data_IF_317181649879
#
_entry.id   IF_317181649879
#
_cell.length_a   1.000
_cell.length_b   1.000
_cell.length_c   1.000
_cell.angle_alpha   90.00
_cell.angle_beta   90.00
_cell.angle_gamma   90.00
#
_symmetry.space_group_name_H-M   'P 1'
#
loop_
_entity.id
_entity.type
_entity.pdbx_description
1 polymer ?
#
# COMPACT_ATOMS: atom_id res chain seq x y z
N UNK A 1 15.03 -19.36 30.24
CA UNK A 1 15.65 -18.46 28.28
C UNK A 1 14.21 -17.26 29.01
N UNK A 2 14.32 -16.66 28.35
CA UNK A 2 13.40 -15.24 28.14
C UNK A 2 12.73 -15.48 27.11
N UNK A 3 11.32 -15.24 27.10
CA UNK A 3 10.46 -15.65 26.28
C UNK A 3 10.34 -14.32 25.02
N UNK A 4 10.32 -14.64 23.85
CA UNK A 4 10.27 -13.70 23.12
C UNK A 4 8.88 -13.96 21.96
N UNK A 5 8.77 -12.66 21.96
CA UNK A 5 7.50 -12.52 20.50
C UNK A 5 7.69 -11.82 19.75
N UNK A 6 7.05 -11.72 18.14
CA UNK A 6 6.85 -11.25 17.33
C UNK A 6 6.00 -10.79 17.22
N UNK A 7 5.77 -9.18 16.89
CA UNK A 7 4.59 -8.00 16.93
C UNK A 7 4.49 -7.74 15.14
N UNK A 8 3.70 -7.68 14.88
CA UNK A 8 2.91 -7.30 12.97
C UNK A 8 2.91 -5.83 13.64
N UNK A 9 3.43 -4.88 13.18
CA UNK A 9 3.96 -3.96 14.13
C UNK A 9 3.93 -2.38 12.46
N UNK A 10 2.28 -2.19 12.64
CA UNK A 10 2.37 -1.41 11.38
C UNK A 10 2.57 0.61 11.38
N UNK A 11 3.31 0.47 12.98
CA UNK A 11 2.99 1.76 13.56
C UNK A 11 1.68 2.19 14.05
N UNK A 12 0.32 2.12 13.91
CA UNK A 12 -0.53 2.22 14.11
C UNK A 12 -1.16 2.19 15.79
N UNK A 13 -1.81 2.77 16.39
CA UNK A 13 -1.81 2.94 17.76
C UNK A 13 -2.24 1.64 18.23
N UNK A 14 -3.25 0.68 17.71
CA UNK A 14 -3.40 -0.43 17.99
C UNK A 14 -2.23 -1.53 18.21
N UNK A 15 -1.20 -1.13 17.27
CA UNK A 15 -0.40 -2.02 16.79
C UNK A 15 1.27 -1.85 18.30
N UNK A 16 1.17 -0.21 18.89
CA UNK A 16 1.59 0.11 19.68
C UNK A 16 1.15 -0.24 21.13
N UNK A 17 0.22 -0.29 20.87
CA UNK A 17 -0.27 -0.78 22.39
C UNK A 17 -0.36 -2.39 22.76
N UNK A 18 -0.13 -3.14 21.61
CA UNK A 18 0.00 -4.40 21.69
C UNK A 18 1.42 -5.05 21.97
N UNK A 19 2.51 -3.73 21.56
CA UNK A 19 3.81 -4.04 22.05
C UNK A 19 3.91 -3.59 23.59
N UNK A 20 3.18 -2.51 23.83
CA UNK A 20 3.62 -2.24 25.36
C UNK A 20 2.71 -3.27 26.09
N UNK A 21 1.68 -3.78 25.90
CA UNK A 21 0.92 -4.92 26.96
C UNK A 21 2.03 -5.87 27.23
N UNK A 22 2.44 -6.81 25.74
CA UNK A 22 3.64 -7.88 25.66
C UNK A 22 4.62 -7.58 26.22
N UNK A 23 5.30 -6.26 25.97
CA UNK A 23 6.80 -6.26 26.62
C UNK A 23 6.37 -5.66 28.41
N UNK A 24 5.24 -5.32 28.72
CA UNK A 24 4.96 -4.65 30.16
C UNK A 24 5.05 -6.08 30.66
N UNK A 25 4.67 -7.53 30.22
CA UNK A 25 4.67 -8.55 31.10
C UNK A 25 6.28 -9.35 31.03
N UNK A 26 7.32 -8.56 30.51
CA UNK A 26 8.87 -8.83 30.79
C UNK A 26 8.91 -9.64 29.59
N UNK A 27 8.18 -9.75 28.61
CA UNK A 27 8.28 -10.52 27.00
C UNK A 27 9.50 -10.14 26.24
N UNK A 28 10.65 -10.42 25.61
CA UNK A 28 11.58 -9.26 24.63
C UNK A 28 10.65 -9.72 23.24
N UNK A 29 10.57 -8.26 22.94
CA UNK A 29 9.64 -7.81 21.88
C UNK A 29 10.63 -7.82 20.22
N UNK A 30 10.29 -8.15 19.69
CA UNK A 30 10.77 -7.50 18.14
C UNK A 30 9.33 -7.53 16.78
N UNK A 31 9.65 -6.16 16.47
CA UNK A 31 8.46 -5.64 15.74
C UNK A 31 8.91 -5.85 14.10
N UNK A 32 7.58 -6.23 13.21
CA UNK A 32 7.89 -6.70 11.82
C UNK A 32 7.28 -5.85 11.32
N UNK A 33 7.61 -5.17 10.44
CA UNK A 33 6.49 -4.16 9.73
C UNK A 33 7.18 -4.51 7.94
N UNK A 34 6.09 -4.21 7.02
CA UNK A 34 5.82 -5.00 5.59
C UNK A 34 5.93 -3.18 4.65
N UNK A 35 6.44 -3.83 3.48
CA UNK A 35 6.78 -3.19 2.86
C UNK A 35 6.33 -3.45 1.24
N UNK A 36 5.25 -2.88 0.44
CA UNK A 36 5.17 -3.41 -0.87
C UNK A 36 4.91 -2.00 -1.61
N UNK A 37 4.53 -1.60 -2.95
CA UNK A 37 3.79 -0.67 -3.75
C UNK A 37 2.52 0.12 -2.96
N UNK A 38 2.43 -0.54 -2.21
CA UNK A 38 0.54 0.08 -1.61
C UNK A 38 1.27 1.02 -0.10
N UNK A 39 1.80 0.00 0.51
CA UNK A 39 2.29 0.78 1.53
C UNK A 39 3.56 0.68 2.10
N UNK A 40 4.12 1.48 2.67
CA UNK A 40 5.91 1.67 3.07
C UNK A 40 5.83 1.55 4.90
N UNK A 41 6.78 1.45 5.62
CA UNK A 41 6.97 1.30 6.69
C UNK A 41 7.95 2.42 7.63
N UNK A 42 7.87 3.34 6.72
CA UNK A 42 8.21 4.59 7.26
C UNK A 42 7.75 5.15 8.89
N UNK A 43 6.47 4.61 9.25
CA UNK A 43 5.54 5.36 9.78
C UNK A 43 5.82 4.08 11.40
N UNK A 44 6.40 2.81 10.33
CA UNK A 44 6.73 2.05 11.41
C UNK A 44 8.06 2.09 12.21
N UNK A 45 9.07 2.34 11.13
CA UNK A 45 10.65 2.97 11.64
C UNK A 45 10.43 3.93 12.48
N UNK A 46 9.64 5.15 11.87
CA UNK A 46 9.96 6.40 13.29
C UNK A 46 8.99 5.79 14.55
N UNK A 47 8.18 5.33 14.39
CA UNK A 47 7.38 4.94 16.12
C UNK A 47 8.28 3.53 16.62
N UNK A 48 8.98 2.85 15.78
CA UNK A 48 9.54 1.77 16.30
C UNK A 48 10.95 2.55 17.36
N UNK A 49 11.25 3.55 16.88
CA UNK A 49 12.29 4.24 17.18
C UNK A 49 11.81 5.01 18.32
N UNK A 50 10.88 5.72 18.44
CA UNK A 50 10.55 6.14 19.55
C UNK A 50 10.11 5.09 20.93
N UNK A 51 9.73 3.96 20.64
CA UNK A 51 9.71 3.61 21.45
C UNK A 51 10.45 2.06 22.31
N UNK A 52 11.82 2.28 21.65
CA UNK A 52 12.93 1.64 21.53
C UNK A 52 12.69 0.15 20.89
N UNK A 53 11.63 0.01 19.54
CA UNK A 53 11.26 -1.39 19.92
C UNK A 53 12.20 -1.88 18.52
N UNK A 54 12.87 -3.05 18.59
CA UNK A 54 13.87 -3.44 17.50
C UNK A 54 12.88 -3.98 16.38
N UNK A 55 13.32 -3.14 15.23
CA UNK A 55 12.43 -3.54 13.75
C UNK A 55 12.42 -4.05 12.53
N UNK A 56 12.35 -5.38 12.15
CA UNK A 56 12.69 -5.94 11.11
C UNK A 56 11.32 -5.15 9.92
N UNK A 57 12.00 -5.27 8.44
CA UNK A 57 11.23 -4.53 7.59
C UNK A 57 11.62 -5.49 6.35
N UNK A 58 10.57 -5.87 6.05
CA UNK A 58 10.32 -7.31 5.63
C UNK A 58 9.47 -6.81 4.05
N UNK A 59 10.11 -6.55 2.59
CA UNK A 59 9.97 -6.53 1.32
C UNK A 59 8.89 -7.48 0.99
N UNK A 60 7.59 -7.63 0.72
CA UNK A 60 6.94 -8.76 0.35
C UNK A 60 5.92 -8.42 -1.06
N UNK A 61 6.76 -7.74 -1.90
CA UNK A 61 6.08 -6.67 -2.95
C UNK A 61 5.84 -8.11 -3.58
N UNK A 62 6.68 -9.08 -4.35
CA UNK A 62 6.08 -9.80 -5.33
C UNK A 62 5.06 -11.56 -4.53
N UNK A 63 5.31 -11.57 -3.49
CA UNK A 63 4.56 -12.16 -2.48
C UNK A 63 2.89 -11.89 -2.71
N UNK A 64 3.28 -10.16 -2.13
CA UNK A 64 1.28 -9.59 -2.55
C UNK A 64 1.38 -9.41 -4.06
N UNK A 65 1.78 -8.57 -5.15
CA UNK A 65 1.18 -9.08 -6.53
C UNK A 65 0.52 -10.64 -6.83
N UNK A 66 1.40 -11.44 -6.26
CA UNK A 66 0.40 -12.60 -6.92
C UNK A 66 -0.51 -12.67 -5.92
N UNK A 67 -0.85 -12.85 -4.72
CA UNK A 67 -1.97 -12.59 -4.08
C UNK A 67 -2.92 -11.67 -4.88
N UNK A 68 -2.24 -10.44 -4.85
CA UNK A 68 -2.74 -8.91 -5.59
C UNK A 68 -4.17 -9.71 -6.98
N UNK A 69 -3.31 -10.40 -7.57
CA UNK A 69 -3.51 -11.01 -9.03
C UNK A 69 -5.39 -11.90 -8.46
N UNK A 70 -5.18 -12.31 -7.85
CA UNK A 70 -6.01 -13.96 -7.57
C UNK A 70 -6.15 -13.92 -6.21
N UNK A 71 -6.63 -13.08 -5.50
CA UNK A 71 -7.18 -13.04 -4.07
C UNK A 71 -8.05 -14.29 -3.59
N UNK A 72 -7.84 -14.81 -2.90
CA UNK A 72 -8.38 -15.99 -2.15
C UNK A 72 -9.49 -16.20 -2.21
N UNK A 73 -9.71 -14.70 -1.15
CA UNK A 73 -11.23 -14.48 0.06
C UNK A 73 -11.69 -13.30 -1.29
N UNK A 74 -11.48 -13.05 -2.66
CA UNK A 74 -11.67 -11.91 -3.16
C UNK A 74 -11.46 -10.52 -3.07
N UNK A 75 -12.34 -9.12 -3.55
CA UNK A 75 -11.97 -8.22 -3.00
C UNK A 75 -13.18 -7.70 -2.01
N UNK A 76 -12.94 -6.73 -1.30
CA UNK A 76 -13.81 -5.94 -0.50
C UNK A 76 -14.52 -4.93 -1.17
N UNK A 77 -14.10 -3.74 -0.28
CA UNK A 77 -14.43 -2.49 -1.01
C UNK A 77 -13.22 -2.27 -2.36
N UNK A 78 -13.34 -1.51 -3.23
CA UNK A 78 -12.50 -1.18 -4.05
C UNK A 78 -11.79 -2.92 -4.79
N UNK A 79 -10.47 -2.70 -4.37
CA UNK A 79 -9.38 -3.85 -4.60
C UNK A 79 -8.86 -4.17 -3.35
N UNK A 80 -9.66 -4.28 -2.39
CA UNK A 80 -8.96 -4.44 -0.67
C UNK A 80 -9.01 -5.79 -1.01
N UNK A 81 -7.91 -6.47 -0.30
CA UNK A 81 -7.84 -7.84 -0.34
C UNK A 81 -7.22 -8.30 1.41
N UNK A 82 -7.83 -7.36 1.75
CA UNK A 82 -6.96 -7.45 3.72
C UNK A 82 -6.90 -8.86 4.40
N UNK A 83 -8.55 -9.75 4.19
CA UNK A 83 -8.24 -10.89 4.38
C UNK A 83 -6.75 -12.29 4.02
N UNK A 84 -6.62 -11.60 2.94
CA UNK A 84 -5.44 -12.48 1.84
C UNK A 84 -3.95 -11.83 2.41
N UNK A 85 -4.19 -9.99 2.82
CA UNK A 85 -2.88 -9.51 3.01
C UNK A 85 -2.66 -9.85 4.41
N UNK A 86 -3.66 -9.55 5.19
CA UNK A 86 -3.42 -10.67 6.70
C UNK A 86 -2.92 -11.85 6.83
N UNK A 87 -3.07 -12.42 5.98
CA UNK A 87 -3.12 -14.05 5.72
C UNK A 87 -1.27 -14.19 5.34
N UNK A 88 -1.22 -13.35 4.59
CA UNK A 88 0.38 -13.80 3.74
C UNK A 88 1.36 -12.78 4.97
N UNK A 89 1.13 -11.76 5.26
CA UNK A 89 1.92 -11.04 6.50
C UNK A 89 1.88 -12.42 7.54
N UNK A 90 1.13 -12.12 8.23
CA UNK A 90 1.20 -13.90 9.50
C UNK A 90 1.95 -14.50 8.74
N UNK A 91 1.80 -15.26 7.65
CA UNK A 91 2.42 -16.21 7.16
C UNK A 91 4.05 -16.18 7.48
N UNK A 92 4.26 -15.01 6.48
CA UNK A 92 5.56 -13.94 6.50
C UNK A 92 6.39 -13.95 8.00
N UNK A 93 5.65 -13.62 8.69
CA UNK A 93 5.89 -12.97 10.01
C UNK A 93 6.46 -14.70 10.75
N UNK A 94 5.49 -15.43 10.62
CA UNK A 94 5.76 -16.55 11.26
C UNK A 94 7.16 -17.80 10.85
N UNK A 95 6.94 -17.45 9.49
CA UNK A 95 8.55 -17.92 8.84
C UNK A 95 9.69 -17.27 9.84
N UNK A 96 9.12 -15.70 9.65
CA UNK A 96 10.57 -15.24 10.72
C UNK A 96 10.73 -15.39 11.86
N UNK A 97 9.66 -15.73 12.81
CA UNK A 97 9.62 -16.38 14.22
C UNK A 97 10.45 -17.81 14.25
N UNK A 98 10.22 -18.78 13.09
CA UNK A 98 10.35 -20.08 13.49
C UNK A 98 12.68 -19.45 13.22
N UNK A 99 12.82 -18.81 12.20
CA UNK A 99 14.22 -18.13 11.82
C UNK A 99 15.02 -18.18 13.39
N UNK A 100 14.13 -17.07 14.22
CA UNK A 100 14.80 -16.29 14.97
C UNK A 100 14.48 -17.45 16.42
N UNK A 101 14.15 -18.39 16.33
CA UNK A 101 13.23 -18.96 17.65
C UNK A 101 12.95 -18.87 18.45
N UNK A 102 12.11 -17.84 17.91
CA UNK A 102 10.64 -16.61 19.01
C UNK A 102 9.49 -17.62 19.26
N UNK A 103 9.17 -17.61 20.06
CA UNK A 103 7.71 -18.16 20.96
C UNK A 103 6.55 -18.12 20.13
N UNK A 104 6.27 -17.07 19.76
CA UNK A 104 4.76 -16.75 19.11
C UNK A 104 4.60 -15.47 18.85
N UNK A 105 3.78 -15.42 18.24
CA UNK A 105 3.33 -14.14 16.70
C UNK A 105 2.20 -13.28 17.87
N UNK A 106 2.59 -11.90 17.66
CA UNK A 106 1.43 -11.40 18.06
C UNK A 106 0.89 -10.14 17.01
N UNK A 107 -0.34 -9.89 17.12
CA UNK A 107 -1.12 -8.74 16.12
C UNK A 107 -1.61 -7.35 17.31
N UNK A 108 -1.84 -6.10 16.78
CA UNK A 108 -2.85 -4.97 17.20
C UNK A 108 -4.34 -5.08 16.69
N UNK A 109 -4.37 -6.55 16.10
CA UNK A 109 -6.46 -6.65 15.54
C UNK A 109 -7.06 -6.66 17.33
N UNK A 110 -8.10 -6.10 16.72
CA UNK A 110 -8.85 -5.91 18.01
C UNK A 110 -10.31 -6.18 17.10
N UNK A 111 -10.94 -7.11 18.06
CA UNK A 111 -12.01 -8.03 17.84
C UNK A 111 -13.43 -6.77 17.38
N UNK A 112 -13.79 -7.00 15.81
CA UNK A 112 -15.06 -6.12 15.71
C UNK A 112 -14.56 -4.79 15.53
N UNK A 113 -13.47 -4.27 15.69
CA UNK A 113 -13.46 -3.14 15.47
C UNK A 113 -13.24 -2.69 14.15
N UNK A 114 -13.18 -3.61 12.82
CA UNK A 114 -13.10 -3.59 11.44
C UNK A 114 -13.47 -4.26 11.10
N UNK A 115 -15.09 -4.12 10.03
CA UNK A 115 -15.99 -5.17 9.70
C UNK A 115 -15.46 -6.32 8.64
N UNK A 116 -14.51 -5.80 7.73
CA UNK A 116 -14.03 -6.42 6.87
C UNK A 116 -13.15 -7.87 7.82
N UNK A 117 -11.40 -7.31 8.30
CA UNK A 117 -11.02 -8.25 8.20
C UNK A 117 -10.57 -8.75 9.84
N UNK A 118 -11.61 -7.64 10.70
CA UNK A 118 -11.50 -7.77 12.07
C UNK A 118 -12.88 -8.70 13.12
N UNK A 119 -13.66 -9.37 12.13
CA UNK A 119 -14.37 -9.86 12.69
C UNK A 119 -13.78 -11.38 13.26
N UNK A 120 -14.47 -11.76 14.12
CA UNK A 120 -14.26 -13.27 14.80
C UNK A 120 -14.09 -14.53 13.21
N UNK A 121 -14.94 -14.33 12.96
CA UNK A 121 -14.87 -15.45 11.63
C UNK A 121 -13.67 -15.10 10.76
N UNK A 122 -13.21 -13.34 10.53
CA UNK A 122 -12.23 -13.31 9.70
C UNK A 122 -11.03 -13.89 10.09
N UNK A 123 -10.53 -13.31 11.42
CA UNK A 123 -10.05 -13.64 12.71
C UNK A 123 -9.55 -14.78 12.57
N UNK A 124 -10.20 -16.21 12.24
CA UNK A 124 -10.07 -17.74 12.58
C UNK A 124 -9.90 -17.77 11.32
N UNK A 125 -10.25 -17.47 10.17
CA UNK A 125 -9.85 -17.49 9.02
C UNK A 125 -8.27 -17.09 8.19
N UNK A 126 -7.87 -15.92 9.16
CA UNK A 126 -6.59 -15.09 8.76
C UNK A 126 -5.45 -16.60 9.44
N UNK A 127 -6.29 -16.38 10.97
CA UNK A 127 -5.28 -17.24 11.68
C UNK A 127 -4.80 -18.32 10.94
N UNK A 128 -5.43 -19.38 11.13
CA UNK A 128 -6.47 -20.80 10.83
C UNK A 128 -5.32 -21.30 9.43
N UNK A 129 -5.73 -20.05 8.06
CA UNK A 129 -4.72 -20.54 7.13
C UNK A 129 -3.76 -19.54 6.93
N UNK A 130 -2.83 -18.80 8.01
CA UNK A 130 -1.68 -18.39 8.06
C UNK A 130 -0.22 -19.49 8.18
N UNK A 131 -0.78 -20.74 8.35
CA UNK A 131 -0.33 -21.91 9.46
C UNK A 131 0.71 -21.34 10.54
N UNK A 132 0.26 -20.76 11.63
CA UNK A 132 0.37 -20.16 13.13
C UNK A 132 0.05 -20.00 13.48
N UNK A 133 -1.46 -20.46 13.10
CA UNK A 133 -3.03 -20.02 14.08
C UNK A 133 -3.04 -20.09 15.20
N UNK A 134 -2.56 -21.05 16.09
CA UNK A 134 -2.04 -21.59 17.41
C UNK A 134 -1.32 -21.03 17.85
N UNK A 135 -0.62 -20.34 17.03
CA UNK A 135 0.61 -18.99 17.69
C UNK A 135 0.26 -17.25 17.38
N UNK A 136 -0.81 -17.49 17.15
CA UNK A 136 -0.96 -15.76 17.26
C UNK A 136 -1.95 -15.17 18.14
N UNK A 137 -1.37 -14.33 18.96
CA UNK A 137 -1.97 -13.75 19.96
C UNK A 137 -2.43 -12.09 19.53
N UNK A 138 -3.71 -12.37 20.18
CA UNK A 138 -4.07 -10.58 20.08
C UNK A 138 -3.94 -9.48 21.28
N UNK A 139 -3.44 -9.56 22.17
CA UNK A 139 -3.14 -9.09 23.49
C UNK A 139 -4.16 -7.81 24.01
N UNK A 140 -4.90 -7.14 22.80
CA UNK A 140 -6.07 -6.63 22.89
C UNK A 140 -7.17 -7.18 23.36
N UNK A 141 -7.40 -8.18 22.57
CA UNK A 141 -8.61 -8.83 22.84
C UNK A 141 -8.62 -10.10 22.98
N UNK A 142 -7.85 -10.53 23.68
CA UNK A 142 -7.22 -11.92 23.76
C UNK A 142 -7.98 -12.82 24.78
N UNK A 143 -9.17 -11.92 25.33
CA UNK A 143 -9.96 -12.66 26.93
C UNK A 143 -11.00 -13.01 25.93
N UNK A 144 -11.58 -12.48 24.68
CA UNK A 144 -12.86 -12.38 23.86
C UNK A 144 -12.45 -14.00 22.64
N UNK A 145 -11.23 -14.16 22.66
CA UNK A 145 -10.61 -15.02 21.78
C UNK A 145 -10.63 -16.96 22.72
N UNK A 146 -10.29 -17.67 21.53
CA UNK A 146 -10.14 -19.02 22.47
C UNK A 146 -8.23 -18.64 22.80
N UNK A 147 -7.85 -19.30 23.36
CA UNK A 147 -6.65 -19.61 23.77
C UNK A 147 -5.77 -20.10 22.79
N UNK A 148 -4.76 -19.16 22.94
CA UNK A 148 -3.13 -19.71 22.31
C UNK A 148 -2.35 -20.76 22.74
N UNK A 149 -1.68 -20.97 21.98
CA UNK A 149 -0.77 -22.27 22.92
C UNK A 149 0.32 -21.40 23.70
N UNK A 150 0.89 -20.21 23.51
CA UNK A 150 1.67 -19.26 24.43
C UNK A 150 0.83 -19.10 25.37
N UNK A 151 -0.57 -18.94 25.70
CA UNK A 151 -1.54 -18.40 26.79
C UNK A 151 -1.82 -20.20 27.65
N UNK A 152 -1.50 -21.13 26.55
CA UNK A 152 -1.38 -22.84 27.27
C UNK A 152 -0.81 -22.82 28.21
N UNK A 153 0.82 -22.86 27.77
CA UNK A 153 2.07 -22.91 27.96
C UNK A 153 2.56 -22.11 28.76
N UNK A 154 1.76 -21.35 29.47
CA UNK A 154 1.75 -20.40 30.37
C UNK A 154 2.98 -19.43 30.01
N UNK A 155 3.38 -19.16 29.02
CA UNK A 155 4.52 -18.26 28.27
C UNK A 155 3.86 -16.52 28.37
N UNK A 156 2.53 -16.32 28.47
CA UNK A 156 1.63 -15.51 28.57
C UNK A 156 0.51 -15.74 29.52
N UNK A 157 0.39 -14.95 30.65
CA UNK A 157 -0.17 -15.04 31.27
C UNK A 157 -1.39 -13.93 30.86
N UNK A 158 -2.57 -14.51 30.81
CA UNK A 158 -4.11 -14.27 29.89
C UNK A 158 -5.05 -13.47 30.84
N UNK A 159 -4.48 -13.52 32.32
CA UNK A 159 -5.25 -12.86 33.51
C UNK A 159 -4.78 -11.19 33.11
N UNK A 160 -3.28 -10.34 32.63
CA UNK A 160 -2.73 -9.74 32.43
C UNK A 160 -3.09 -9.28 30.77
N UNK A 161 -4.09 -10.12 30.03
CA UNK A 161 -4.25 -9.66 28.78
C UNK A 161 -5.79 -8.79 28.50
N UNK A 162 -6.23 -8.28 27.65
CA UNK A 162 -7.46 -7.74 27.34
C UNK A 162 -8.68 -8.12 27.06
N UNK A 163 -9.83 -7.56 26.55
CA UNK A 163 -11.12 -7.76 26.20
C UNK A 163 -11.52 -6.52 25.67
N UNK A 164 -11.01 -6.07 24.58
CA UNK A 164 -11.07 -4.64 23.97
C UNK A 164 -11.75 -5.57 22.92
N UNK A 165 -12.97 -4.55 22.32
CA UNK A 165 -13.99 -5.23 21.29
C UNK A 165 -14.95 -3.93 20.64
N UNK A 166 -15.32 -4.31 19.47
CA UNK A 166 -15.85 -3.32 18.52
C UNK A 166 -15.27 -2.12 18.50
N UNK A 167 -16.04 -0.88 17.47
CA UNK A 167 -15.16 0.07 16.44
C UNK A 167 -14.97 1.43 17.99
N UNK A 168 -15.25 1.09 18.99
CA UNK A 168 -14.54 2.20 20.00
C UNK A 168 -12.90 2.89 20.29
N UNK A 169 -12.25 3.26 20.11
CA UNK A 169 -10.82 4.06 20.31
C UNK A 169 -11.05 4.21 21.49
N UNK A 170 -11.61 4.53 22.36
CA UNK A 170 -11.60 5.11 23.73
C UNK A 170 -10.59 4.68 24.61
N UNK A 171 -10.72 3.22 25.53
CA UNK A 171 -9.47 2.91 25.98
C UNK A 171 -8.87 2.66 25.60
N UNK A 172 -8.36 2.04 23.65
CA UNK A 172 -6.90 3.00 23.53
C UNK A 172 -6.57 3.95 23.48
N UNK A 173 -6.77 4.99 23.29
CA UNK A 173 -6.53 6.38 23.67
C UNK A 173 -6.24 6.57 25.17
N UNK A 174 -6.41 6.49 26.09
CA UNK A 174 -6.46 6.51 27.34
C UNK A 174 -5.34 5.45 27.66
N UNK A 175 -5.12 4.76 27.16
CA UNK A 175 -4.07 3.15 27.56
C UNK A 175 -2.36 4.08 27.09
N UNK A 176 -2.80 5.21 25.57
CA UNK A 176 -1.94 5.96 24.91
C UNK A 176 -1.55 6.73 25.75
N UNK A 177 -2.41 7.35 26.73
CA UNK A 177 -2.11 8.55 27.17
C UNK A 177 -1.21 8.06 28.66
N UNK A 178 -1.88 7.04 29.02
CA UNK A 178 -0.74 6.31 30.38
C UNK A 178 0.50 6.07 29.81
N UNK A 179 0.89 5.33 28.79
CA UNK A 179 2.08 5.24 28.48
C UNK A 179 2.61 6.27 27.91
N UNK A 180 2.20 7.22 27.91
CA UNK A 180 3.38 8.24 27.35
C UNK A 180 3.33 8.39 25.94
N UNK A 181 1.87 7.57 24.92
CA UNK A 181 2.18 7.68 23.66
C UNK A 181 2.03 8.94 23.00
N UNK A 182 2.89 9.19 21.73
CA UNK A 182 1.88 10.58 21.46
C UNK A 182 2.24 10.27 20.08
N UNK A 183 2.20 11.66 18.66
CA UNK A 183 2.42 11.07 17.51
C UNK A 183 2.31 10.36 17.21
N UNK A 184 1.17 9.11 17.22
CA UNK A 184 0.95 8.04 16.23
C UNK A 184 -0.80 9.07 15.48
N UNK A 185 -0.47 8.50 14.73
CA UNK A 185 -1.61 9.06 13.71
C UNK A 185 -2.83 9.07 13.90
N UNK A 186 -4.04 10.38 13.67
CA UNK A 186 -5.32 9.61 13.28
C UNK A 186 -5.47 8.59 12.60
N UNK A 187 -6.38 7.75 12.61
CA UNK A 187 -7.02 6.71 11.14
C UNK A 187 -7.42 7.48 10.43
N UNK A 188 -6.73 8.11 8.87
CA UNK A 188 -6.23 8.87 8.18
C UNK A 188 -6.13 7.81 7.04
N UNK A 189 -7.16 7.57 6.13
CA UNK A 189 -6.74 6.57 4.59
C UNK A 189 -7.09 5.31 5.11
N UNK A 190 -7.58 4.51 4.15
CA UNK A 190 -7.70 3.39 3.96
C UNK A 190 -6.47 2.62 3.28
N UNK A 191 -5.87 1.68 3.52
CA UNK A 191 -4.97 1.06 2.13
C UNK A 191 -5.52 1.95 0.68
N UNK A 192 -3.93 1.80 0.23
CA UNK A 192 -3.79 2.26 -1.55
C UNK A 192 -5.17 1.66 -2.20
N UNK A 193 -5.26 0.39 -2.12
CA UNK A 193 -6.12 -0.44 -2.76
C UNK A 193 -7.81 -0.10 -2.16
N UNK A 194 -7.86 1.06 -1.20
CA UNK A 194 -9.46 1.06 -1.06
C UNK A 194 -9.63 2.47 -1.68
N UNK A 195 -8.70 3.36 -1.89
CA UNK A 195 -8.86 4.42 -3.48
C UNK A 195 -9.63 4.03 -4.33
N UNK A 196 -11.01 4.61 -4.75
CA UNK A 196 -11.19 4.15 -5.79
C UNK A 196 -10.88 4.58 -7.08
N UNK A 197 -10.00 6.04 -7.36
CA UNK A 197 -9.05 6.39 -8.48
C UNK A 197 -7.92 5.42 -8.79
N UNK A 198 -7.32 4.88 -7.52
CA UNK A 198 -6.32 4.25 -7.62
C UNK A 198 -6.66 2.68 -7.92
N UNK A 199 -7.57 2.42 -7.53
CA UNK A 199 -8.59 1.13 -7.94
C UNK A 199 -8.62 0.93 -9.43
N UNK A 200 -9.38 1.78 -9.88
CA UNK A 200 -9.62 2.07 -11.10
C UNK A 200 -8.26 1.83 -12.19
N UNK A 201 -7.65 2.24 -11.78
CA UNK A 201 -6.23 2.62 -12.50
C UNK A 201 -5.19 1.03 -12.58
N UNK A 202 -5.39 0.40 -11.45
CA UNK A 202 -5.24 -0.86 -11.22
C UNK A 202 -5.96 -1.79 -11.78
N UNK A 203 -7.19 -1.74 -12.02
CA UNK A 203 -7.67 -2.66 -12.50
C UNK A 203 -7.55 -2.43 -14.11
N UNK A 204 -7.46 -1.44 -14.79
CA UNK A 204 -6.72 -1.07 -15.88
C UNK A 204 -5.64 -1.96 -16.13
N UNK A 205 -4.75 -1.31 -15.29
CA UNK A 205 -3.55 -2.04 -15.81
C UNK A 205 -3.60 -3.50 -15.83
N UNK A 206 -4.23 -4.41 -14.79
CA UNK A 206 -4.04 -5.69 -14.88
C UNK A 206 -4.89 -6.24 -16.24
N UNK A 207 -6.08 -5.33 -16.49
CA UNK A 207 -6.84 -5.85 -17.68
C UNK A 207 -5.76 -5.59 -18.99
N UNK A 208 -5.51 -4.77 -19.00
CA UNK A 208 -4.11 -4.56 -20.37
C UNK A 208 -2.89 -4.89 -20.25
N UNK A 209 -2.22 -5.19 -19.69
CA UNK A 209 -1.41 -5.65 -18.81
C UNK A 209 -0.40 -6.29 -18.00
N UNK A 210 -0.31 -8.20 -18.49
CA UNK A 210 -0.41 -8.96 -17.79
C UNK A 210 0.94 -9.54 -17.18
N UNK A 211 2.31 -8.70 -17.81
CA UNK A 211 3.71 -8.86 -17.50
C UNK A 211 3.97 -7.44 -16.85
N UNK A 212 2.90 -6.87 -16.18
CA UNK A 212 3.15 -5.22 -15.70
C UNK A 212 4.62 -4.97 -14.28
N UNK A 213 5.39 -4.52 -14.53
CA UNK A 213 5.98 -4.22 -13.35
C UNK A 213 5.83 -3.54 -12.23
N UNK A 214 6.25 -3.69 -11.20
CA UNK A 214 6.75 -2.52 -9.92
C UNK A 214 6.55 -1.68 -10.20
N UNK A 215 7.21 -0.90 -11.33
CA UNK A 215 7.38 0.15 -11.66
C UNK A 215 6.43 0.70 -12.43
N UNK A 216 4.80 -0.08 -12.78
CA UNK A 216 3.85 0.35 -13.60
C UNK A 216 2.83 0.64 -12.76
N UNK A 217 2.77 -0.42 -11.05
CA UNK A 217 2.32 0.19 -9.91
C UNK A 217 2.59 1.56 -9.35
N UNK A 218 4.01 1.84 -9.26
CA UNK A 218 4.13 2.99 -8.84
C UNK A 218 3.78 4.25 -9.62
N UNK A 219 4.00 4.03 -10.93
CA UNK A 219 3.15 5.43 -12.10
C UNK A 219 1.82 5.17 -12.02
N UNK A 220 0.94 4.67 -11.26
CA UNK A 220 -0.45 5.02 -10.95
C UNK A 220 -0.60 5.84 -10.04
N UNK A 221 0.25 6.29 -9.21
CA UNK A 221 0.17 7.36 -7.96
C UNK A 221 0.52 8.87 -8.54
N UNK A 222 0.70 8.99 -9.60
CA UNK A 222 1.05 10.19 -10.27
C UNK A 222 -0.07 10.21 -11.74
N UNK A 223 0.16 11.60 -11.46
CA UNK A 223 -0.89 12.10 -13.08
C UNK A 223 -2.14 11.96 -13.35
N UNK A 224 -2.71 12.06 -14.31
CA UNK A 224 -3.94 11.86 -15.29
C UNK A 224 -3.53 10.68 -15.94
N UNK A 225 -4.41 9.61 -15.74
CA UNK A 225 -4.16 8.55 -16.51
C UNK A 225 -5.61 7.75 -17.48
N UNK A 226 -4.84 8.10 -18.93
CA UNK A 226 -5.91 8.01 -19.57
C UNK A 226 -5.71 6.51 -20.88
N UNK A 227 -6.99 5.86 -21.61
CA UNK A 227 -6.64 4.80 -22.37
C UNK A 227 -6.64 5.37 -23.46
N UNK A 228 -5.90 5.50 -24.49
CA UNK A 228 -6.17 5.95 -26.00
C UNK A 228 -6.37 4.98 -26.76
N UNK A 229 -6.20 3.86 -26.53
CA UNK A 229 -6.88 2.55 -27.08
C UNK A 229 -6.57 1.28 -26.32
N UNK A 230 -6.52 0.31 -27.00
CA UNK A 230 -6.56 -1.43 -26.08
C UNK A 230 -5.56 -1.32 -25.46
N UNK A 231 -4.13 -0.56 -26.20
CA UNK A 231 -2.98 -0.81 -25.89
C UNK A 231 -2.50 0.12 -25.57
N UNK A 232 -2.44 1.10 -25.30
CA UNK A 232 -1.49 2.27 -25.16
C UNK A 232 -2.55 3.03 -24.17
N UNK A 233 -1.87 3.63 -23.09
CA UNK A 233 -1.83 4.55 -22.11
C UNK A 233 -1.31 5.63 -21.83
N UNK A 234 -1.90 6.88 -21.34
CA UNK A 234 -1.07 8.22 -21.38
C UNK A 234 -0.87 8.27 -19.86
N UNK A 235 0.11 8.85 -19.43
CA UNK A 235 -0.15 9.33 -17.97
C UNK A 235 0.31 10.92 -17.97
N UNK A 236 -0.42 11.76 -17.41
CA UNK A 236 0.05 13.40 -17.44
C UNK A 236 -0.05 13.89 -16.15
N UNK A 237 1.06 14.55 -16.07
CA UNK A 237 1.94 14.75 -14.63
C UNK A 237 0.69 16.11 -14.40
N UNK A 238 0.08 16.26 -13.03
CA UNK A 238 -0.49 17.16 -12.44
C UNK A 238 0.16 18.51 -12.24
N UNK A 239 1.37 18.62 -11.55
CA UNK A 239 2.12 19.00 -10.58
C UNK A 239 3.48 18.94 -10.84
N UNK A 240 4.47 19.67 -10.03
CA UNK A 240 6.10 19.63 -10.65
C UNK A 240 6.28 18.32 -10.20
N UNK A 241 5.94 17.90 -8.29
CA UNK A 241 6.70 17.20 -8.12
C UNK A 241 5.70 15.23 -8.59
N UNK A 242 4.87 16.06 -9.18
CA UNK A 242 4.43 14.64 -10.19
C UNK A 242 4.95 14.33 -11.59
N UNK A 243 5.34 15.47 -12.32
CA UNK A 243 6.27 15.68 -13.56
C UNK A 243 7.56 14.80 -13.27
N UNK A 244 8.10 15.33 -11.72
CA UNK A 244 9.63 15.04 -11.02
C UNK A 244 9.26 13.16 -11.26
N UNK A 245 8.87 12.98 -10.12
CA UNK A 245 8.50 11.58 -10.07
C UNK A 245 7.60 10.36 -11.44
N UNK A 246 7.24 10.93 -12.80
CA UNK A 246 6.89 10.49 -13.98
C UNK A 246 8.70 9.84 -14.85
N UNK A 247 9.56 11.26 -14.76
CA UNK A 247 10.29 11.10 -15.15
C UNK A 247 11.95 10.25 -14.51
N UNK A 248 11.58 10.46 -13.38
CA UNK A 248 12.49 9.18 -12.14
C UNK A 248 11.58 8.28 -12.69
N UNK A 249 10.80 7.70 -12.54
CA UNK A 249 10.15 6.58 -13.40
C UNK A 249 10.23 5.66 -14.72
N UNK A 250 11.02 6.74 -15.76
CA UNK A 250 10.69 6.99 -17.08
C UNK A 250 12.06 5.47 -17.31
N UNK A 251 11.72 5.11 -18.72
CA UNK A 251 13.03 4.40 -18.78
C UNK A 251 13.14 4.15 -20.19
N UNK A 252 13.84 3.45 -21.35
CA UNK A 252 14.07 4.05 -22.67
C UNK A 252 12.95 3.39 -23.28
N UNK A 253 12.55 2.62 -23.15
CA UNK A 253 11.11 2.24 -24.00
C UNK A 253 10.01 2.89 -24.19
N UNK A 254 10.16 3.85 -23.15
CA UNK A 254 8.71 4.80 -23.01
C UNK A 254 9.01 6.02 -24.09
N UNK A 255 7.86 6.47 -24.11
CA UNK A 255 7.95 8.04 -24.75
C UNK A 255 7.50 9.41 -23.64
N UNK A 256 8.29 10.17 -23.04
CA UNK A 256 8.24 11.38 -22.53
C UNK A 256 7.85 12.43 -23.69
N UNK A 257 7.09 12.80 -23.37
CA UNK A 257 6.14 14.57 -24.28
C UNK A 257 6.26 15.83 -23.52
N UNK A 258 6.92 16.59 -23.71
CA UNK A 258 6.61 18.11 -23.38
C UNK A 258 6.38 18.94 -24.19
N UNK A 259 5.69 20.11 -23.87
CA UNK A 259 5.20 21.33 -25.25
C UNK A 259 6.54 22.48 -24.58
N UNK A 260 7.41 22.66 -25.81
CA UNK A 260 8.88 23.25 -26.42
C UNK A 260 8.83 24.51 -25.41
N UNK A 261 7.83 25.44 -26.04
CA UNK A 261 8.10 26.64 -25.79
C UNK A 261 6.90 27.37 -24.68
N UNK A 262 6.62 26.28 -24.04
CA UNK A 262 5.77 26.74 -22.66
C UNK A 262 5.52 25.52 -22.02
N UNK A 263 5.31 26.21 -20.19
CA UNK A 263 5.67 25.82 -18.80
C UNK A 263 4.13 24.79 -19.72
N UNK A 264 4.31 23.28 -18.93
CA UNK A 264 3.46 22.31 -19.29
C UNK A 264 3.74 20.96 -18.41
N UNK A 265 2.99 20.13 -18.74
CA UNK A 265 3.01 18.94 -18.04
C UNK A 265 4.04 17.59 -18.39
N UNK A 266 4.84 17.07 -17.48
CA UNK A 266 5.87 15.65 -18.56
C UNK A 266 4.39 14.95 -18.42
N UNK A 267 4.05 14.38 -19.47
CA UNK A 267 3.65 13.68 -20.28
C UNK A 267 4.16 12.12 -20.97
N UNK A 268 3.78 10.90 -19.90
CA UNK A 268 4.17 9.93 -20.55
C UNK A 268 3.46 8.99 -21.19
N UNK A 269 3.71 8.11 -22.15
CA UNK A 269 3.42 6.85 -23.01
C UNK A 269 4.61 5.43 -22.96
N UNK A 270 3.67 5.29 -21.47
CA UNK A 270 4.49 3.74 -21.13
C UNK A 270 4.74 2.84 -22.27
N UNK A 271 6.04 2.07 -22.53
CA UNK A 271 6.44 1.52 -23.52
C UNK A 271 6.33 2.02 -25.07
N UNK A 272 6.10 3.18 -25.39
CA UNK A 272 6.06 3.32 -26.48
C UNK A 272 4.59 3.57 -27.06
N UNK A 273 4.43 4.08 -28.52
CA UNK A 273 3.45 4.10 -28.94
C UNK A 273 3.75 4.28 -30.79
N UNK A 274 2.57 4.42 -32.10
CA UNK A 274 2.87 4.48 -33.00
C UNK A 274 2.67 6.21 -33.18
N UNK A 275 2.64 6.56 -34.45
CA UNK A 275 2.87 7.93 -34.30
C UNK A 275 1.42 8.43 -34.44
N UNK A 276 0.34 7.38 -34.67
CA UNK A 276 -1.51 8.18 -34.80
C UNK A 276 -1.59 8.29 -33.31
N UNK A 277 -1.46 7.76 -32.38
CA UNK A 277 -1.14 7.90 -30.88
C UNK A 277 -0.14 8.78 -30.65
N UNK A 278 1.01 8.95 -31.09
CA UNK A 278 1.96 9.82 -30.31
C UNK A 278 0.70 11.62 -30.52
N UNK A 279 0.75 11.72 -31.49
CA UNK A 279 -0.38 12.60 -32.20
C UNK A 279 -1.09 13.38 -31.12
N UNK A 280 -1.95 12.08 -30.96
CA UNK A 280 -2.90 12.32 -30.32
C UNK A 280 -2.27 12.75 -28.30
N UNK A 281 -1.72 11.84 -28.26
CA UNK A 281 -0.92 12.08 -26.78
C UNK A 281 -0.11 13.36 -26.81
N UNK A 282 0.56 14.10 -28.20
CA UNK A 282 0.93 15.44 -28.40
C UNK A 282 0.11 16.10 -27.63
N UNK A 283 -1.29 16.32 -28.27
CA UNK A 283 -2.37 16.96 -28.30
C UNK A 283 -2.82 16.95 -27.08
N UNK A 284 -3.16 15.51 -26.16
CA UNK A 284 -3.80 15.98 -24.79
C UNK A 284 -1.76 16.51 -23.59
N UNK A 285 -1.05 16.14 -24.04
CA UNK A 285 -0.05 17.40 -23.58
C UNK A 285 0.03 18.74 -23.57
N UNK A 286 -0.34 19.17 -24.77
CA UNK A 286 -0.56 20.55 -24.97
C UNK A 286 -2.26 20.87 -24.18
N UNK A 287 -3.28 20.27 -24.23
CA UNK A 287 -4.52 20.38 -23.38
C UNK A 287 -3.86 21.17 -22.06
N UNK A 288 -3.02 20.46 -21.50
CA UNK A 288 -2.72 20.58 -20.23
C UNK A 288 -1.48 21.79 -19.50
N UNK A 289 -1.33 22.04 -21.21
CA UNK A 289 -0.18 23.22 -20.73
C UNK A 289 -0.38 24.56 -20.89
N UNK A 290 -0.13 25.68 -20.75
CA UNK A 290 0.16 26.78 -20.88
C UNK A 290 -0.06 27.10 -22.33
N UNK A 291 0.31 26.37 -23.13
CA UNK A 291 -0.06 26.73 -24.24
C UNK A 291 -1.11 26.98 -24.72
N UNK A 292 -1.66 28.49 -26.15
CA UNK A 292 -2.73 28.81 -26.61
C UNK A 292 -3.70 27.33 -27.38
N UNK A 293 -4.64 26.93 -26.86
CA UNK A 293 -5.79 26.04 -27.54
C UNK A 293 -5.85 25.33 -29.13
N UNK A 294 -5.96 26.59 -29.55
CA UNK A 294 -6.19 27.30 -30.88
C UNK A 294 -5.35 27.07 -32.29
N UNK A 295 -4.19 27.05 -31.45
CA UNK A 295 -2.30 27.20 -32.18
C UNK A 295 -1.90 25.77 -31.82
N UNK A 296 -1.42 26.05 -33.32
CA UNK A 296 -0.51 24.95 -33.42
C UNK A 296 0.87 25.35 -33.09
N UNK A 297 1.73 24.02 -32.05
CA UNK A 297 2.59 24.22 -31.59
C UNK A 297 3.48 23.72 -31.42
N UNK A 298 5.08 23.48 -31.29
CA UNK A 298 5.87 22.38 -31.04
C UNK A 298 6.41 21.65 -29.82
N UNK A 299 6.05 20.47 -30.20
CA UNK A 299 6.33 19.09 -29.11
C UNK A 299 7.48 18.55 -28.86
N UNK A 300 8.45 18.62 -28.03
CA UNK A 300 9.31 17.38 -27.71
C UNK A 300 9.14 16.33 -27.46
N UNK A 301 9.21 15.19 -28.09
CA UNK A 301 9.04 14.22 -27.88
C UNK A 301 10.39 13.34 -28.09
N UNK A 302 10.71 12.41 -26.78
CA UNK A 302 11.62 11.56 -26.24
C UNK A 302 11.54 9.87 -26.56
N UNK A 303 12.58 9.46 -26.98
CA UNK A 303 12.34 8.01 -26.48
C UNK A 303 13.73 7.73 -26.17
N UNK A 304 14.45 6.75 -25.30
CA UNK A 304 15.70 6.46 -24.85
C UNK A 304 16.59 7.68 -24.82
N UNK A 305 17.74 7.61 -25.96
CA UNK A 305 18.72 8.83 -25.92
C UNK A 305 17.96 9.76 -27.23
N UNK A 306 17.04 9.48 -28.11
CA UNK A 306 16.90 10.07 -29.03
C UNK A 306 15.58 11.21 -28.68
N UNK A 307 15.40 12.12 -29.15
CA UNK A 307 14.41 13.62 -28.84
C UNK A 307 14.47 13.79 -30.67
N UNK A 308 12.86 14.31 -30.73
CA UNK A 308 12.30 15.23 -32.42
C UNK A 308 11.57 15.83 -32.00
N UNK A 309 11.40 16.78 -32.43
CA UNK A 309 9.98 18.01 -32.89
C UNK A 309 8.58 17.51 -33.56
N UNK A 310 7.91 17.36 -32.85
CA UNK A 310 6.27 17.37 -33.82
C UNK A 310 5.55 18.81 -33.72
N UNK A 311 4.08 18.40 -34.30
CA UNK A 311 3.73 19.68 -34.28
C UNK A 311 2.05 19.39 -33.60
N UNK A 312 1.48 19.79 -32.94
CA UNK A 312 -0.08 19.46 -32.47
C UNK A 312 -0.54 20.53 -31.85
N UNK A 313 -2.07 20.44 -32.07
CA UNK A 313 -2.48 22.18 -31.83
C UNK A 313 -3.38 20.88 -30.50
N UNK A 314 -4.04 21.93 -29.39
CA UNK A 314 -5.00 21.46 -27.79
C UNK A 314 -5.89 20.25 -28.48
N UNK A 315 -6.15 19.44 -27.87
CA UNK A 315 -7.01 18.10 -27.74
C UNK A 315 -8.27 19.06 -27.14
N UNK A 316 -9.38 18.29 -27.36
CA UNK A 316 -10.74 18.98 -26.81
C UNK A 316 -10.79 18.45 -25.30
N UNK A 317 -11.73 18.94 -24.31
CA UNK A 317 -12.11 18.75 -22.89
C UNK A 317 -12.66 17.45 -22.95
N UNK A 318 -13.84 17.83 -24.10
CA UNK A 318 -14.74 16.77 -23.90
C UNK A 318 -14.33 14.93 -24.51
N UNK A 319 -13.33 15.09 -25.64
CA UNK A 319 -12.56 13.74 -26.16
C UNK A 319 -12.15 13.19 -25.06
N UNK A 320 -10.92 14.23 -24.23
CA UNK A 320 -10.02 13.63 -23.00
C UNK A 320 -11.01 13.14 -21.92
N UNK A 321 -12.08 13.54 -21.69
CA UNK A 321 -13.02 13.12 -20.78
C UNK A 321 -13.27 11.68 -20.75
N UNK A 322 -13.86 11.07 -21.70
CA UNK A 322 -14.27 10.16 -22.52
C UNK A 322 -12.85 9.01 -22.30
N UNK A 323 -11.18 9.58 -21.96
CA UNK A 323 -10.36 8.54 -22.15
C UNK A 323 -9.82 8.16 -20.56
N UNK A 324 -10.68 8.88 -19.82
CA UNK A 324 -9.99 9.24 -18.55
C UNK A 324 -10.59 7.79 -17.95
N UNK A 325 -9.13 7.25 -16.79
CA UNK A 325 -9.33 5.56 -16.07
C UNK A 325 -9.90 6.27 -14.64
#
# INVERSE_FOLDING_TARGET
MKIKGIGLFSGGLDSILAVKVIAGLGIEVTGVAFETPFFDARKSRTMAEKIGLPLIVMDITDDHRIMLEAPRYGYGRNMNPCIDCHMLMLKKAGEKMEEMGADFLFTGEVLGQRPMSQGKQSLHIVASRSGYGGYVLRPLSARLLPETIPEKEGKVDRKKLLDIQGRSRKRQIEMARNYGISGYSSPAGGCLLTDPIFSRRLKDLFEHRKDHDVRDIELLKHGRHLRLNQAVKVIVGRKEGENNAIEDLSRNGDVIIKVRDYPGPTTLVPYGCDDEVLKLASSICVLYSDAPNDSEVMVLCGKGDTSWLISAVSASKEEVKNLMI
#
